data_IF_070931303404
#
_entry.id   IF_070931303404
#
_cell.length_a   1.000
_cell.length_b   1.000
_cell.length_c   1.000
_cell.angle_alpha   90.00
_cell.angle_beta   90.00
_cell.angle_gamma   90.00
#
_symmetry.space_group_name_H-M   'P 1'
#
loop_
_entity.id
_entity.type
_entity.pdbx_description
1 polymer ?
#
# COMPACT_ATOMS: atom_id res chain seq x y z
N UNK A 1 17.39 -2.76 -19.13
CA UNK A 1 17.30 -3.44 -20.33
C UNK A 1 16.04 -4.55 -20.59
N UNK A 2 14.84 -5.04 -21.68
CA UNK A 2 14.00 -5.89 -21.56
C UNK A 2 14.47 -6.69 -22.17
N UNK A 3 14.97 -8.23 -21.75
CA UNK A 3 15.33 -9.24 -22.26
C UNK A 3 13.60 -10.03 -22.62
N UNK A 4 13.41 -10.28 -23.56
CA UNK A 4 12.16 -10.90 -24.26
C UNK A 4 12.56 -12.53 -25.12
N UNK A 5 12.03 -13.29 -24.88
CA UNK A 5 11.95 -14.44 -25.23
C UNK A 5 12.56 -14.52 -26.69
N UNK A 6 11.53 -13.54 -27.25
CA UNK A 6 12.53 -13.37 -28.83
C UNK A 6 13.84 -13.65 -29.15
N UNK A 7 14.75 -12.70 -27.76
CA UNK A 7 16.08 -12.28 -27.92
C UNK A 7 17.08 -13.34 -27.42
N UNK A 8 15.97 -14.64 -26.84
CA UNK A 8 16.42 -16.02 -26.11
C UNK A 8 16.53 -16.88 -27.52
N UNK A 9 15.43 -17.03 -28.26
CA UNK A 9 15.07 -17.95 -29.27
C UNK A 9 16.56 -17.62 -30.59
N UNK A 10 16.62 -15.72 -30.32
CA UNK A 10 17.50 -15.67 -31.56
C UNK A 10 18.51 -15.70 -31.48
N UNK A 11 18.93 -16.26 -30.11
CA UNK A 11 20.48 -16.59 -29.71
C UNK A 11 20.63 -17.54 -29.68
N UNK A 12 20.16 -18.53 -29.90
CA UNK A 12 19.71 -20.02 -30.42
C UNK A 12 20.02 -20.15 -31.78
N UNK A 13 19.39 -19.23 -32.20
CA UNK A 13 19.35 -19.95 -34.01
C UNK A 13 20.48 -19.18 -34.28
N UNK A 14 21.50 -18.18 -33.34
CA UNK A 14 22.96 -18.12 -33.65
C UNK A 14 23.73 -18.87 -33.04
N UNK A 15 23.71 -20.03 -32.36
CA UNK A 15 24.29 -21.03 -31.52
C UNK A 15 24.70 -20.42 -30.85
N UNK A 16 24.58 -19.65 -29.48
CA UNK A 16 25.47 -18.84 -28.64
C UNK A 16 24.91 -18.83 -27.42
N UNK A 17 24.15 -20.10 -27.78
CA UNK A 17 23.33 -20.76 -25.87
C UNK A 17 22.31 -21.48 -26.71
N UNK A 18 22.30 -23.20 -26.11
CA UNK A 18 21.44 -23.96 -26.25
C UNK A 18 19.78 -24.21 -25.99
N UNK A 19 19.04 -24.63 -26.56
CA UNK A 19 17.46 -24.77 -26.27
C UNK A 19 17.67 -25.12 -25.07
N UNK A 20 18.12 -25.59 -24.30
CA UNK A 20 17.81 -25.69 -22.82
C UNK A 20 18.74 -25.36 -22.13
N UNK A 21 19.53 -24.17 -22.33
CA UNK A 21 19.80 -22.85 -21.78
C UNK A 21 18.59 -21.51 -22.07
N UNK A 22 18.13 -21.61 -22.99
CA UNK A 22 16.58 -20.59 -23.52
C UNK A 22 15.68 -21.00 -22.39
N UNK A 23 15.05 -22.36 -22.00
CA UNK A 23 13.88 -22.66 -20.87
C UNK A 23 15.03 -22.48 -20.27
N UNK A 24 15.80 -22.57 -19.09
CA UNK A 24 16.67 -22.76 -17.64
C UNK A 24 16.24 -20.87 -17.52
N UNK A 25 17.11 -20.53 -18.49
CA UNK A 25 16.77 -18.82 -18.42
C UNK A 25 15.56 -18.07 -18.74
N UNK A 26 14.65 -18.38 -19.08
CA UNK A 26 13.31 -17.98 -19.45
C UNK A 26 12.80 -18.12 -17.54
N UNK A 27 12.99 -19.40 -17.21
CA UNK A 27 12.17 -20.02 -16.18
C UNK A 27 12.94 -19.06 -15.09
N UNK A 28 14.35 -18.71 -14.80
CA UNK A 28 15.40 -17.93 -14.08
C UNK A 28 14.72 -16.33 -14.15
N UNK A 29 14.27 -15.88 -15.36
CA UNK A 29 13.89 -14.48 -15.46
C UNK A 29 12.42 -14.19 -15.08
N UNK A 30 11.65 -15.01 -15.51
CA UNK A 30 10.14 -14.95 -14.65
C UNK A 30 10.15 -15.09 -13.35
N UNK A 31 11.08 -15.93 -12.74
CA UNK A 31 10.96 -16.13 -10.96
C UNK A 31 11.79 -14.23 -10.54
N UNK A 32 12.56 -14.24 -11.51
CA UNK A 32 12.87 -12.68 -10.89
C UNK A 32 12.23 -11.75 -11.28
N UNK A 33 11.20 -11.45 -12.34
CA UNK A 33 10.60 -10.63 -12.52
C UNK A 33 9.30 -10.77 -11.57
N UNK A 34 8.78 -11.81 -11.03
CA UNK A 34 7.33 -11.82 -10.21
C UNK A 34 7.69 -10.82 -9.07
N UNK A 35 8.91 -10.77 -8.08
CA UNK A 35 8.56 -9.62 -6.93
C UNK A 35 9.40 -8.14 -7.44
N UNK A 36 9.57 -7.62 -9.06
CA UNK A 36 9.60 -6.17 -9.45
C UNK A 36 8.47 -5.67 -10.06
N UNK A 37 8.43 -4.23 -9.36
CA UNK A 37 7.47 -3.38 -9.16
C UNK A 37 7.54 -2.69 -10.59
N UNK A 38 6.64 -3.23 -11.40
CA UNK A 38 6.52 -3.10 -12.73
C UNK A 38 5.20 -2.61 -12.68
N UNK A 39 4.98 -1.46 -14.05
CA UNK A 39 4.09 -0.65 -14.67
C UNK A 39 2.86 -1.25 -14.87
N UNK A 40 2.41 -2.11 -14.43
CA UNK A 40 1.42 -3.51 -14.76
C UNK A 40 0.02 -2.58 -14.37
N UNK A 41 -0.81 -2.98 -15.41
CA UNK A 41 -2.33 -2.23 -14.63
C UNK A 41 -2.69 -2.80 -13.61
N UNK A 42 -2.72 -3.75 -13.27
CA UNK A 42 -2.60 -4.87 -11.69
C UNK A 42 -1.92 -3.77 -10.73
N UNK A 43 -0.36 -2.86 -10.77
CA UNK A 43 -0.08 -2.29 -9.62
C UNK A 43 -1.01 -1.07 -9.83
N UNK A 44 -0.97 -0.54 -11.14
CA UNK A 44 -2.03 1.01 -10.79
C UNK A 44 -3.23 0.75 -10.42
N UNK A 45 -4.14 -0.54 -10.49
CA UNK A 45 -5.49 -0.54 -9.54
C UNK A 45 -5.00 -0.82 -7.89
N UNK A 46 -3.66 -1.28 -7.80
CA UNK A 46 -3.99 -1.26 -6.42
C UNK A 46 -3.10 -0.05 -5.57
N UNK A 47 -2.45 1.04 -6.40
CA UNK A 47 -2.06 2.27 -5.62
C UNK A 47 -3.42 3.25 -6.22
N UNK A 48 -4.64 2.90 -6.90
CA UNK A 48 -5.44 3.49 -7.19
C UNK A 48 -6.44 3.65 -6.04
N UNK A 49 -6.23 1.97 -5.61
CA UNK A 49 -7.66 1.87 -4.46
C UNK A 49 -7.13 2.30 -2.98
N UNK A 50 -5.78 2.14 -2.92
CA UNK A 50 -4.73 3.05 -2.12
C UNK A 50 -4.92 4.58 -1.63
N UNK A 51 -5.00 4.92 -2.58
CA UNK A 51 -5.21 6.58 -2.98
C UNK A 51 -6.33 7.25 -2.82
N UNK A 52 -7.61 6.00 -2.96
CA UNK A 52 -8.55 6.37 -3.22
C UNK A 52 -9.14 6.08 -1.35
N UNK A 53 -8.80 5.34 -0.79
CA UNK A 53 -8.88 4.71 0.43
C UNK A 53 -8.31 6.06 1.60
N UNK A 54 -7.58 6.41 1.50
CA UNK A 54 -6.88 7.36 1.48
C UNK A 54 -7.31 8.72 1.53
N UNK A 55 -7.65 8.69 0.21
CA UNK A 55 -8.28 10.19 -0.22
C UNK A 55 -9.84 10.41 0.53
N UNK A 56 -10.65 9.29 0.52
CA UNK A 56 -12.02 9.17 1.26
C UNK A 56 -11.69 9.36 2.77
N UNK A 57 -11.02 8.83 3.65
CA UNK A 57 -10.60 9.05 4.56
C UNK A 57 -10.12 10.39 4.98
N UNK A 58 -9.16 11.02 4.50
CA UNK A 58 -8.98 12.87 4.51
C UNK A 58 -10.63 13.20 4.20
N UNK A 59 -11.12 12.96 3.26
CA UNK A 59 -12.53 13.55 3.25
C UNK A 59 -13.41 13.66 4.47
N UNK A 60 -13.73 11.99 4.57
CA UNK A 60 -15.10 11.51 5.44
C UNK A 60 -14.19 12.67 7.10
N UNK A 61 -13.15 12.41 7.45
CA UNK A 61 -12.51 13.18 8.05
C UNK A 61 -12.57 14.29 8.97
N UNK A 62 -12.31 15.44 7.71
CA UNK A 62 -13.23 16.84 7.73
C UNK A 62 -14.43 16.89 8.05
N UNK A 63 -15.20 15.93 7.33
CA UNK A 63 -16.91 16.17 7.49
C UNK A 63 -17.20 15.34 8.54
N UNK A 64 -16.65 14.35 9.11
CA UNK A 64 -17.49 13.91 10.31
C UNK A 64 -16.61 14.53 11.77
N UNK A 65 -16.03 15.44 11.82
CA UNK A 65 -15.16 16.46 12.79
C UNK A 65 -16.15 16.80 13.70
N UNK A 66 -16.99 17.51 12.99
CA UNK A 66 -18.48 17.80 13.80
C UNK A 66 -19.46 17.30 14.45
N UNK A 67 -19.44 15.74 13.98
CA UNK A 67 -20.26 15.03 14.56
C UNK A 67 -19.92 14.03 15.24
N UNK A 68 -18.19 13.60 14.98
CA UNK A 68 -17.64 12.56 15.92
C UNK A 68 -16.91 12.97 17.03
N UNK A 69 -17.31 12.68 18.23
CA UNK A 69 -16.24 13.09 19.47
C UNK A 69 -14.88 12.50 19.38
N UNK A 70 -14.18 13.24 19.83
CA UNK A 70 -12.78 12.24 20.04
C UNK A 70 -12.51 10.85 19.90
N UNK A 71 -12.88 10.55 21.15
CA UNK A 71 -13.27 8.82 21.72
C UNK A 71 -13.41 8.20 20.31
N UNK A 72 -14.17 8.40 19.71
CA UNK A 72 -15.25 7.74 18.34
C UNK A 72 -14.02 7.69 17.45
N UNK A 73 -13.14 8.86 17.24
CA UNK A 73 -12.21 8.69 16.50
C UNK A 73 -11.22 7.86 16.79
N UNK A 74 -11.08 7.76 17.80
CA UNK A 74 -9.82 6.94 18.13
C UNK A 74 -10.13 5.42 17.62
N UNK A 75 -11.31 4.71 18.40
CA UNK A 75 -12.04 3.98 17.89
C UNK A 75 -12.26 3.13 16.72
N UNK A 76 -12.28 4.16 15.61
CA UNK A 76 -12.23 3.94 13.73
C UNK A 76 -11.45 3.86 14.03
N UNK A 77 -10.08 4.66 14.51
CA UNK A 77 -8.40 4.34 13.82
C UNK A 77 -7.94 3.50 14.61
N UNK A 78 -8.22 2.67 15.36
CA UNK A 78 -7.60 1.66 15.89
C UNK A 78 -8.67 0.49 15.56
N UNK A 79 -9.59 0.37 15.10
CA UNK A 79 -10.13 -1.00 14.43
C UNK A 79 -9.68 -0.90 12.89
N UNK A 80 -9.79 0.55 12.23
CA UNK A 80 -8.91 0.61 10.62
C UNK A 80 -7.11 -0.56 11.27
N UNK A 81 -6.59 -0.10 11.89
CA UNK A 81 -5.03 -0.27 12.01
C UNK A 81 -5.26 -1.75 12.03
N UNK A 82 -5.95 -2.38 13.26
CA UNK A 82 -6.37 -3.68 13.44
C UNK A 82 -6.62 -4.85 11.83
N UNK A 83 -7.28 -4.08 11.20
CA UNK A 83 -7.44 -4.78 10.23
C UNK A 83 -6.79 -4.59 8.96
N UNK A 84 -5.89 -3.55 9.05
CA UNK A 84 -5.15 -3.04 8.16
C UNK A 84 -3.32 -3.83 8.02
N UNK A 85 -3.59 -3.90 9.55
CA UNK A 85 -2.04 -4.74 9.84
C UNK A 85 -2.22 -6.09 9.43
N UNK A 86 -3.82 -6.70 9.92
CA UNK A 86 -3.81 -8.16 9.43
C UNK A 86 -4.07 -8.55 8.15
N UNK A 87 -4.65 -7.66 7.12
CA UNK A 87 -4.47 -7.88 5.71
C UNK A 87 -2.92 -7.31 5.14
N UNK A 88 -2.25 -6.80 5.74
CA UNK A 88 -0.74 -6.23 5.61
C UNK A 88 0.33 -7.79 5.59
N UNK A 89 0.10 -8.20 6.64
CA UNK A 89 1.06 -9.27 7.49
C UNK A 89 0.15 -10.36 5.91
N UNK A 90 -1.26 -10.98 6.04
CA UNK A 90 -1.69 -11.94 4.85
C UNK A 90 -0.88 -11.33 3.89
N UNK A 91 -0.86 -10.46 2.67
CA UNK A 91 -0.32 -10.13 2.18
C UNK A 91 0.98 -10.11 1.79
N UNK A 92 1.72 -9.87 3.46
CA UNK A 92 3.55 -10.35 2.61
C UNK A 92 3.85 -11.94 2.79
N UNK A 93 2.91 -12.60 3.75
CA UNK A 93 2.82 -14.33 3.48
C UNK A 93 2.69 -14.91 2.46
N UNK A 94 2.30 -13.84 1.92
CA UNK A 94 1.21 -14.70 0.50
C UNK A 94 2.78 -13.81 -0.94
N UNK A 95 3.74 -13.59 -0.31
CA UNK A 95 4.83 -12.68 -1.24
C UNK A 95 4.44 -11.71 -2.13
N UNK A 96 3.34 -11.18 -2.16
CA UNK A 96 2.34 -10.05 -2.67
C UNK A 96 3.04 -8.65 -2.02
N UNK A 97 4.54 -8.34 -2.01
CA UNK A 97 4.92 -7.27 -1.38
C UNK A 97 4.02 -5.94 -1.59
N UNK A 98 3.87 -5.50 -3.18
CA UNK A 98 3.10 -4.25 -3.44
C UNK A 98 2.22 -3.89 -2.74
N UNK A 99 1.05 -4.93 -2.96
CA UNK A 99 -0.15 -4.35 -2.14
C UNK A 99 -0.25 -4.42 -0.78
N UNK A 100 0.57 -5.36 -0.08
CA UNK A 100 0.86 -5.69 1.59
C UNK A 100 1.53 -3.80 1.55
N UNK A 101 2.36 -3.15 1.25
CA UNK A 101 2.70 -2.14 1.17
C UNK A 101 1.77 -0.92 1.28
N UNK A 102 1.08 -1.49 0.81
CA UNK A 102 0.12 -0.08 -0.05
C UNK A 102 -1.34 -0.47 1.33
N UNK A 103 -1.64 -1.43 1.95
CA UNK A 103 -2.20 -1.65 3.38
C UNK A 103 -1.09 -0.95 4.49
N UNK A 104 -0.21 -1.22 4.48
CA UNK A 104 0.77 -0.82 5.87
C UNK A 104 0.60 0.89 5.72
N UNK A 105 0.92 1.37 4.43
CA UNK A 105 0.66 3.27 4.44
C UNK A 105 -0.26 3.51 4.64
N UNK A 106 -1.26 2.83 4.36
CA UNK A 106 -3.20 3.57 5.10
C UNK A 106 -2.59 3.11 6.58
N UNK A 107 -2.47 2.26 7.26
CA UNK A 107 -1.89 1.77 8.61
C UNK A 107 -1.37 3.10 9.17
N UNK A 108 -0.23 3.55 8.51
CA UNK A 108 0.83 4.91 9.16
C UNK A 108 -0.27 6.05 8.86
N UNK A 109 -0.64 6.45 7.98
CA UNK A 109 -2.10 7.11 7.65
C UNK A 109 -2.89 7.84 8.79
N UNK A 110 -3.16 6.15 9.47
CA UNK A 110 -4.14 6.66 10.72
C UNK A 110 -3.83 7.23 11.62
N UNK A 111 -2.31 7.05 11.93
CA UNK A 111 -1.66 7.48 13.33
C UNK A 111 -1.83 9.05 13.80
N UNK A 112 -1.73 10.00 13.01
CA UNK A 112 -1.69 11.54 13.48
C UNK A 112 -3.27 11.48 13.59
N UNK A 113 -4.02 10.48 12.95
CA UNK A 113 -5.47 11.00 13.57
C UNK A 113 -6.30 10.38 14.90
N UNK A 114 -5.57 8.79 15.08
CA UNK A 114 -5.43 8.32 16.43
C UNK A 114 -4.68 9.25 17.24
N UNK A 115 -3.72 10.05 17.31
CA UNK A 115 -3.26 10.86 18.03
C UNK A 115 -3.97 12.12 18.21
N UNK A 116 -4.55 12.53 17.47
CA UNK A 116 -5.41 13.58 17.28
C UNK A 116 -6.94 13.39 18.25
N UNK A 117 -7.73 12.29 17.66
CA UNK A 117 -8.89 11.83 18.59
C UNK A 117 -8.14 11.37 20.33
N UNK A 118 -7.23 10.74 20.05
CA UNK A 118 -6.84 11.18 21.44
C UNK A 118 -6.54 12.07 22.50
N UNK A 119 -6.14 12.41 21.48
CA UNK A 119 -5.84 14.77 22.53
C UNK A 119 -7.38 15.52 22.85
N UNK A 120 -8.35 15.56 21.51
CA UNK A 120 -9.17 15.63 21.61
C UNK A 120 -10.09 14.75 22.91
N UNK A 121 -10.27 13.59 23.00
CA UNK A 121 -10.94 12.88 24.16
C UNK A 121 -10.28 13.00 25.24
N UNK A 122 -8.93 13.59 25.66
CA UNK A 122 -8.25 13.88 26.73
C UNK A 122 -8.86 15.06 27.15
N UNK A 123 -9.05 16.16 26.52
CA UNK A 123 -9.32 17.21 26.43
C UNK A 123 -8.18 18.47 26.55
N UNK A 124 -6.71 18.01 25.71
CA UNK A 124 -5.61 18.24 25.84
C UNK A 124 -5.46 19.33 24.81
N UNK A 125 -6.55 19.28 23.47
CA UNK A 125 -6.68 20.26 22.51
C UNK A 125 -7.28 21.33 22.46
N UNK A 126 -6.88 22.69 22.07
CA UNK A 126 -6.84 23.80 22.71
C UNK A 126 -7.91 24.45 22.13
N UNK A 127 -9.11 24.88 23.09
CA UNK A 127 -10.41 25.71 22.53
C UNK A 127 -9.90 26.84 21.44
N UNK A 128 -10.44 26.62 20.32
CA UNK A 128 -10.20 27.87 19.31
C UNK A 128 -10.45 29.27 19.95
N UNK A 129 -11.29 29.04 20.97
CA UNK A 129 -12.11 30.26 21.58
C UNK A 129 -11.21 31.50 22.51
N UNK A 130 -9.63 30.71 22.88
CA UNK A 130 -8.81 31.38 23.26
C UNK A 130 -7.87 32.33 22.58
N UNK A 131 -8.28 32.53 20.92
CA UNK A 131 -7.41 33.63 20.10
C UNK A 131 -8.08 34.86 19.35
N UNK A 132 -9.05 35.10 20.60
CA UNK A 132 -9.69 36.31 20.02
C UNK A 132 -9.38 37.32 21.31
N UNK A 133 -8.25 37.12 21.51
CA UNK A 133 -7.91 38.22 22.66
C UNK A 133 -7.03 39.56 22.05
#
# INVERSE_FOLDING_TARGET
MKISRKMLEGAEARGLITGEQVEALQQYFIEQTENQPQFSFTHILYYLGGLVAIGAMTVFMSLGWQSFGGAAIVVIAALYAMIGIAITNRLSNQGMAIPAGVCATFVVCLVPLAIYGLQEWMGTWPDIAGFQQ
#
